data_IF_221011546056
#
_entry.id   IF_221011546056
#
_cell.length_a   1.000
_cell.length_b   1.000
_cell.length_c   1.000
_cell.angle_alpha   90.00
_cell.angle_beta   90.00
_cell.angle_gamma   90.00
#
_symmetry.space_group_name_H-M   'P 1'
#
loop_
_entity.id
_entity.type
_entity.pdbx_description
1 polymer ?
#
# COMPACT_ATOMS: atom_id res chain seq x y z
N UNK A 1 -28.15 -36.51 -69.69
CA UNK A 1 -26.88 -36.54 -70.40
C UNK A 1 -26.09 -37.75 -68.95
N UNK A 2 -25.81 -38.66 -69.41
CA UNK A 2 -24.83 -39.60 -67.97
C UNK A 2 -25.05 -39.53 -66.99
N UNK A 3 -24.94 -40.55 -66.19
CA UNK A 3 -25.43 -41.24 -64.88
C UNK A 3 -23.81 -41.46 -64.03
N UNK A 4 -23.63 -41.36 -62.77
CA UNK A 4 -22.91 -42.28 -62.00
C UNK A 4 -22.63 -41.28 -60.55
N UNK A 5 -23.13 -42.03 -59.55
CA UNK A 5 -22.77 -42.73 -58.02
C UNK A 5 -21.89 -42.04 -57.53
N UNK A 6 -21.54 -42.46 -55.83
CA UNK A 6 -22.50 -42.89 -55.12
C UNK A 6 -22.07 -42.93 -53.81
N UNK A 7 -23.04 -43.19 -53.10
CA UNK A 7 -22.23 -43.84 -51.44
C UNK A 7 -21.36 -43.33 -50.34
N UNK A 8 -21.09 -42.92 -49.00
CA UNK A 8 -20.69 -42.49 -47.90
C UNK A 8 -21.25 -41.87 -47.06
N UNK A 9 -21.52 -42.93 -45.87
CA UNK A 9 -21.30 -43.76 -45.06
C UNK A 9 -20.84 -42.84 -43.46
N UNK A 10 -21.31 -42.97 -42.59
CA UNK A 10 -21.41 -42.37 -41.78
C UNK A 10 -19.93 -42.68 -40.88
N UNK A 11 -18.87 -41.66 -40.74
CA UNK A 11 -18.04 -41.61 -39.81
C UNK A 11 -18.39 -40.52 -38.80
N UNK A 12 -18.88 -40.77 -37.71
CA UNK A 12 -18.38 -39.13 -36.67
C UNK A 12 -16.86 -39.17 -36.18
N UNK A 13 -16.47 -37.95 -36.15
CA UNK A 13 -14.96 -37.52 -35.34
C UNK A 13 -15.67 -36.68 -34.01
N UNK A 14 -14.85 -37.07 -33.07
CA UNK A 14 -15.91 -36.01 -31.77
C UNK A 14 -15.29 -34.95 -31.64
N UNK A 15 -16.42 -33.67 -31.35
CA UNK A 15 -16.22 -32.71 -30.93
C UNK A 15 -15.50 -32.16 -29.99
N UNK A 16 -14.40 -32.35 -29.48
CA UNK A 16 -13.47 -32.52 -28.65
C UNK A 16 -14.06 -30.99 -28.25
N UNK A 17 -14.57 -31.03 -27.11
CA UNK A 17 -14.91 -29.40 -26.04
C UNK A 17 -13.74 -29.26 -25.65
N UNK A 18 -12.96 -28.45 -26.31
CA UNK A 18 -11.64 -27.96 -25.54
C UNK A 18 -12.67 -27.07 -23.93
N UNK A 19 -12.51 -27.69 -23.17
CA UNK A 19 -13.08 -26.48 -22.15
C UNK A 19 -11.33 -25.89 -21.44
N UNK A 20 -11.36 -24.70 -22.35
CA UNK A 20 -10.13 -23.53 -21.48
C UNK A 20 -11.49 -23.28 -20.21
N UNK A 21 -10.98 -23.91 -18.93
CA UNK A 21 -10.66 -23.12 -17.70
C UNK A 21 -10.18 -21.95 -17.93
N UNK A 22 -10.19 -21.13 -18.20
CA UNK A 22 -9.22 -19.77 -18.28
C UNK A 22 -9.73 -19.70 -16.71
N UNK A 23 -8.70 -19.31 -16.07
CA UNK A 23 -8.91 -18.52 -14.41
C UNK A 23 -8.46 -17.39 -15.22
N UNK A 24 -9.31 -16.75 -14.16
CA UNK A 24 -9.49 -14.94 -14.76
C UNK A 24 -8.45 -14.38 -13.41
N UNK A 25 -7.25 -13.99 -14.30
CA UNK A 25 -6.27 -13.62 -13.43
C UNK A 25 -6.34 -12.14 -12.79
N UNK A 26 -7.16 -11.82 -13.32
CA UNK A 26 -7.68 -10.12 -13.21
C UNK A 26 -8.01 -9.84 -11.68
N UNK A 27 -7.56 -8.81 -10.47
CA UNK A 27 -8.15 -8.39 -9.57
C UNK A 27 -7.79 -6.98 -9.59
N UNK A 28 -8.74 -6.83 -8.84
CA UNK A 28 -8.86 -5.07 -8.42
C UNK A 28 -8.51 -4.60 -6.96
N UNK A 29 -7.71 -3.77 -6.95
CA UNK A 29 -6.95 -2.79 -5.78
C UNK A 29 -7.85 -2.35 -4.90
N UNK A 30 -7.76 -2.22 -3.49
CA UNK A 30 -8.57 -1.44 -2.55
C UNK A 30 -8.72 0.40 -3.45
N UNK A 31 -7.84 0.34 -3.98
CA UNK A 31 -7.99 1.72 -5.01
C UNK A 31 -8.67 1.65 -5.97
N UNK A 32 -9.30 0.67 -6.26
CA UNK A 32 -10.12 0.31 -8.04
C UNK A 32 -9.34 -0.04 -9.40
N UNK A 33 -7.76 -0.31 -9.02
CA UNK A 33 -7.43 -0.04 -10.01
C UNK A 33 -7.20 -2.04 -10.54
N UNK A 34 -7.48 -2.46 -11.81
CA UNK A 34 -7.48 -3.78 -12.22
C UNK A 34 -6.08 -3.53 -12.48
N UNK A 35 -5.61 -5.17 -12.11
CA UNK A 35 -4.31 -5.65 -12.58
C UNK A 35 -4.26 -6.59 -12.60
N UNK A 36 -3.77 -7.48 -13.51
CA UNK A 36 -3.36 -8.97 -13.60
C UNK A 36 -2.24 -9.24 -12.46
N UNK A 37 -2.55 -10.89 -11.57
CA UNK A 37 -1.68 -11.04 -10.85
C UNK A 37 -0.85 -11.82 -10.93
N UNK A 38 -0.25 -12.48 -12.09
CA UNK A 38 0.00 -13.34 -12.79
C UNK A 38 1.40 -12.55 -13.28
N UNK A 39 1.14 -11.47 -13.60
CA UNK A 39 2.49 -10.15 -14.52
C UNK A 39 2.77 -9.85 -13.13
N UNK A 40 4.17 -9.70 -13.75
CA UNK A 40 5.45 -8.84 -12.02
C UNK A 40 5.05 -7.59 -12.04
N UNK A 41 4.22 -6.91 -12.68
CA UNK A 41 3.84 -5.14 -12.28
C UNK A 41 2.68 -5.48 -12.58
N UNK A 42 2.24 -4.87 -10.97
CA UNK A 42 0.67 -4.48 -10.63
C UNK A 42 0.84 -3.41 -10.14
N UNK A 43 -0.59 -2.29 -10.80
CA UNK A 43 -0.54 -1.02 -10.86
C UNK A 43 -1.73 -0.87 -9.93
N UNK A 44 -1.45 -0.50 -8.67
CA UNK A 44 -2.51 -0.75 -7.64
C UNK A 44 -3.23 0.92 -7.23
N UNK A 45 -2.36 2.08 -7.79
CA UNK A 45 -2.92 3.18 -7.68
C UNK A 45 -2.41 4.17 -8.60
N UNK A 46 -3.10 5.37 -9.13
CA UNK A 46 -2.40 6.11 -9.49
C UNK A 46 -0.87 6.46 -9.61
N UNK A 47 -0.53 5.98 -7.71
CA UNK A 47 1.15 6.92 -7.69
C UNK A 47 1.38 5.48 -7.85
N UNK A 48 1.19 4.21 -7.65
CA UNK A 48 1.83 3.05 -6.85
C UNK A 48 1.63 1.35 -7.91
N UNK A 49 3.07 1.41 -8.24
CA UNK A 49 3.33 0.15 -9.20
C UNK A 49 4.09 -0.52 -8.56
N UNK A 50 3.91 -2.05 -8.30
CA UNK A 50 4.96 -2.25 -7.19
C UNK A 50 5.16 -3.32 -9.08
N UNK A 51 7.15 -4.18 -8.22
CA UNK A 51 7.15 -4.58 -9.33
C UNK A 51 7.62 -6.35 -8.36
N UNK A 52 7.35 -7.16 -8.75
CA UNK A 52 7.21 -8.76 -8.32
C UNK A 52 8.15 -9.97 -9.30
N UNK A 53 9.13 -9.48 -9.81
CA UNK A 53 10.03 -10.09 -10.87
C UNK A 53 10.89 -11.07 -9.66
N UNK A 54 11.01 -10.58 -8.30
CA UNK A 54 11.70 -11.19 -7.35
C UNK A 54 11.03 -12.72 -6.84
N UNK A 55 9.68 -12.63 -7.15
CA UNK A 55 8.93 -13.75 -6.80
C UNK A 55 9.47 -15.07 -7.68
N UNK A 56 10.44 -14.90 -8.69
CA UNK A 56 11.25 -16.00 -8.86
C UNK A 56 11.78 -16.85 -8.86
N UNK A 57 12.64 -16.08 -7.53
CA UNK A 57 13.85 -16.41 -6.25
C UNK A 57 12.93 -17.14 -5.04
N UNK A 58 11.75 -17.65 -4.61
CA UNK A 58 11.02 -18.00 -4.04
C UNK A 58 11.30 -19.24 -5.05
N UNK A 59 10.97 -20.91 -4.45
CA UNK A 59 10.28 -22.32 -4.98
C UNK A 59 8.66 -21.92 -5.33
N UNK A 60 8.76 -22.36 -6.47
CA UNK A 60 7.83 -21.87 -6.87
C UNK A 60 6.42 -22.22 -6.19
N UNK A 61 6.31 -23.32 -5.09
CA UNK A 61 4.58 -23.51 -4.54
C UNK A 61 5.13 -22.46 -3.09
N UNK A 62 5.84 -21.93 -2.81
CA UNK A 62 6.21 -20.27 -1.94
C UNK A 62 5.49 -19.35 -2.52
N UNK A 63 5.85 -19.28 -3.84
CA UNK A 63 6.03 -18.18 -4.74
C UNK A 63 4.15 -17.63 -4.55
N UNK A 64 3.54 -18.82 -5.09
CA UNK A 64 2.14 -18.85 -5.24
C UNK A 64 1.41 -18.33 -3.80
N UNK A 65 1.69 -19.23 -2.72
CA UNK A 65 1.39 -18.46 -1.42
C UNK A 65 1.94 -17.46 -1.29
N UNK A 66 2.92 -16.81 -1.43
CA UNK A 66 3.20 -15.14 -1.36
C UNK A 66 2.50 -14.26 -2.06
N UNK A 67 2.15 -14.74 -3.75
CA UNK A 67 1.74 -14.10 -4.89
C UNK A 67 -0.10 -14.27 -4.07
N UNK A 68 -0.33 -14.97 -3.83
CA UNK A 68 -1.94 -14.89 -3.32
C UNK A 68 -1.85 -13.97 -2.11
N UNK A 69 -1.38 -14.12 -0.93
CA UNK A 69 -1.14 -13.50 0.26
C UNK A 69 -0.88 -11.92 -0.60
N UNK A 70 -0.38 -11.63 -1.15
CA UNK A 70 -0.07 -10.40 -1.98
C UNK A 70 -1.34 -9.60 -2.79
N UNK A 71 -2.36 -10.69 -3.03
CA UNK A 71 -3.25 -10.11 -3.80
C UNK A 71 -4.77 -10.11 -2.70
N UNK A 72 -4.39 -10.39 -1.67
CA UNK A 72 -5.19 -10.59 -0.87
C UNK A 72 -4.90 -8.83 0.25
N UNK A 73 -3.77 -8.69 0.00
CA UNK A 73 -3.01 -7.46 0.41
C UNK A 73 -3.51 -5.91 -0.15
N UNK A 74 -3.43 -6.54 -1.88
CA UNK A 74 -3.65 -5.02 -2.57
C UNK A 74 -4.84 -5.44 -2.53
N UNK A 75 -5.95 -6.16 -2.77
CA UNK A 75 -7.81 -5.77 -2.47
C UNK A 75 -7.86 -5.45 -1.44
N UNK A 76 -7.64 -5.36 -0.21
CA UNK A 76 -8.15 -5.30 1.23
C UNK A 76 -7.04 -3.90 1.85
N UNK A 77 -6.00 -3.92 1.31
CA UNK A 77 -5.14 -2.55 2.07
C UNK A 77 -4.64 -1.60 1.46
N UNK A 78 -4.40 -0.59 1.92
CA UNK A 78 -3.51 0.30 0.77
C UNK A 78 -2.06 0.22 -0.37
N UNK A 79 -2.15 0.66 -1.00
CA UNK A 79 -1.34 0.46 -1.78
C UNK A 79 0.13 0.41 -1.53
N UNK A 80 0.33 1.79 -0.73
CA UNK A 80 1.51 1.53 -0.02
C UNK A 80 1.85 0.86 1.03
N UNK A 81 0.89 0.27 1.82
CA UNK A 81 0.95 -0.89 2.11
C UNK A 81 1.46 -2.23 2.08
N UNK A 82 0.48 -2.43 0.96
CA UNK A 82 1.34 -3.67 0.04
C UNK A 82 2.48 -3.27 -0.77
N UNK A 83 3.15 -2.29 -1.30
CA UNK A 83 4.44 -1.63 -1.90
C UNK A 83 5.56 -2.12 -0.39
N UNK A 84 4.68 -1.54 0.57
CA UNK A 84 5.67 -1.25 1.50
C UNK A 84 6.15 -2.96 2.25
N UNK A 85 5.07 -4.10 2.11
CA UNK A 85 5.36 -5.55 2.09
C UNK A 85 6.40 -6.00 1.43
N UNK A 86 5.81 -5.72 -0.17
CA UNK A 86 6.45 -6.61 -1.30
C UNK A 86 8.15 -5.88 -1.44
N UNK A 87 8.52 -4.83 -0.65
CA UNK A 87 9.67 -4.03 -0.34
C UNK A 87 10.87 -5.26 0.84
N UNK A 88 10.10 -5.10 1.42
CA UNK A 88 10.04 -6.00 2.97
C UNK A 88 10.58 -7.65 2.44
N UNK A 89 9.91 -8.04 1.85
CA UNK A 89 9.71 -9.45 1.19
C UNK A 89 11.17 -9.61 0.38
N UNK A 90 11.38 -8.58 -0.09
CA UNK A 90 12.48 -8.55 -1.38
C UNK A 90 13.59 -8.51 -0.44
N UNK A 91 13.58 -7.50 0.40
CA UNK A 91 14.45 -7.53 1.54
C UNK A 91 15.28 -8.90 2.44
N UNK A 92 14.17 -9.54 2.52
CA UNK A 92 14.12 -10.83 3.25
C UNK A 92 14.85 -11.81 2.40
N UNK A 93 14.76 -12.13 1.13
CA UNK A 93 15.43 -12.72 0.34
C UNK A 93 16.98 -12.20 0.09
N UNK A 94 17.33 -11.24 -0.18
CA UNK A 94 18.50 -10.58 -0.39
C UNK A 94 19.61 -10.66 0.82
N UNK A 95 18.78 -10.74 2.08
CA UNK A 95 19.62 -10.93 2.83
C UNK A 95 19.74 -12.70 3.52
N UNK A 96 18.68 -13.34 3.37
CA UNK A 96 18.28 -14.81 4.19
C UNK A 96 19.50 -15.61 2.79
N UNK A 97 19.57 -14.81 1.84
CA UNK A 97 20.08 -15.81 0.40
C UNK A 97 19.51 -16.86 0.37
N UNK A 98 18.18 -17.60 0.75
CA UNK A 98 17.67 -18.53 0.25
C UNK A 98 16.09 -18.43 -0.61
N UNK A 99 15.45 -19.03 -0.59
CA UNK A 99 14.34 -19.42 -1.70
C UNK A 99 13.14 -19.50 -1.28
N UNK A 100 12.68 -20.06 0.30
CA UNK A 100 12.09 -19.94 1.25
C UNK A 100 11.84 -19.10 2.61
N UNK A 101 10.76 -19.08 3.34
CA UNK A 101 11.33 -18.87 5.02
C UNK A 101 10.96 -19.78 5.61
N UNK A 102 12.38 -19.51 5.94
CA UNK A 102 12.72 -20.28 7.47
C UNK A 102 13.63 -19.90 8.36
N UNK A 103 13.74 -20.66 9.72
CA UNK A 103 14.21 -20.30 10.59
C UNK A 103 15.57 -19.23 10.32
N UNK A 104 16.80 -20.16 9.68
CA UNK A 104 18.21 -19.31 9.53
C UNK A 104 17.30 -18.40 8.82
N UNK A 105 16.53 -18.19 7.56
CA UNK A 105 16.38 -16.44 7.13
C UNK A 105 15.74 -15.74 7.67
N UNK A 106 14.92 -16.09 8.86
CA UNK A 106 14.41 -14.95 9.92
C UNK A 106 15.33 -14.46 10.87
N UNK A 107 16.40 -15.10 11.47
CA UNK A 107 17.72 -15.47 12.23
C UNK A 107 18.59 -14.07 11.43
N UNK A 108 19.09 -14.49 10.11
CA UNK A 108 19.82 -13.52 9.48
C UNK A 108 18.98 -12.25 9.04
N UNK A 109 18.22 -12.30 8.79
CA UNK A 109 16.92 -10.67 8.92
C UNK A 109 17.34 -10.26 9.60
N UNK A 110 16.93 -10.76 11.13
CA UNK A 110 16.99 -10.01 12.19
C UNK A 110 17.93 -9.15 12.77
N UNK A 111 19.24 -10.26 12.57
CA UNK A 111 21.15 -9.92 12.77
C UNK A 111 21.57 -9.17 11.78
N UNK A 112 20.67 -8.70 10.51
CA UNK A 112 21.48 -7.66 9.72
C UNK A 112 20.73 -6.34 10.07
N UNK A 113 19.73 -6.51 10.54
CA UNK A 113 18.85 -5.05 10.61
C UNK A 113 19.69 -4.52 11.95
N UNK A 114 19.76 -3.08 12.39
CA UNK A 114 19.83 -2.18 13.29
C UNK A 114 18.31 -1.91 14.12
N UNK A 115 18.25 -1.60 15.02
CA UNK A 115 17.17 -1.56 16.17
C UNK A 115 16.49 -0.82 15.17
N UNK A 116 17.08 0.42 14.82
CA UNK A 116 16.10 1.63 14.41
C UNK A 116 15.54 0.97 12.85
N UNK A 117 15.87 -0.01 12.64
CA UNK A 117 14.99 -0.76 10.96
C UNK A 117 14.33 -2.14 11.40
N UNK A 118 14.31 -2.18 12.91
CA UNK A 118 13.28 -3.59 13.57
C UNK A 118 12.00 -3.58 12.69
N UNK A 119 11.55 -2.38 12.43
CA UNK A 119 10.21 -2.45 11.72
C UNK A 119 9.99 -3.54 10.27
N UNK A 120 11.41 -3.83 9.57
CA UNK A 120 10.96 -4.32 8.74
C UNK A 120 10.83 -5.66 8.99
N UNK A 121 11.79 -6.28 9.87
CA UNK A 121 11.45 -7.48 10.10
C UNK A 121 10.14 -7.79 11.10
N UNK A 122 9.11 -6.75 11.24
CA UNK A 122 8.16 -7.16 11.97
C UNK A 122 7.00 -6.80 10.50
N UNK A 123 7.10 -6.37 9.75
CA UNK A 123 6.63 -6.31 8.39
C UNK A 123 6.55 -7.76 7.60
N UNK A 124 7.61 -8.43 7.28
CA UNK A 124 7.52 -9.59 7.41
C UNK A 124 7.03 -10.62 7.99
N UNK A 125 7.49 -10.92 9.21
CA UNK A 125 6.48 -11.17 10.18
C UNK A 125 5.15 -11.45 9.99
N UNK A 126 4.36 -9.96 10.18
CA UNK A 126 3.09 -10.05 9.79
C UNK A 126 2.55 -10.18 8.61
N UNK A 127 3.73 -10.19 7.65
CA UNK A 127 2.75 -10.74 6.50
C UNK A 127 3.07 -12.23 6.32
N UNK A 128 3.90 -13.16 6.99
CA UNK A 128 3.70 -14.46 6.86
C UNK A 128 2.71 -15.34 8.20
N UNK A 129 1.93 -14.38 9.39
CA UNK A 129 1.29 -14.38 9.74
C UNK A 129 0.08 -14.77 9.39
N UNK A 130 -0.19 -13.07 8.40
CA UNK A 130 -1.63 -13.27 7.72
C UNK A 130 -1.58 -14.48 6.43
N UNK A 131 -0.36 -14.48 5.91
CA UNK A 131 -0.49 -15.61 5.10
C UNK A 131 -0.97 -17.23 5.79
N UNK A 132 -0.53 -17.57 6.90
CA UNK A 132 -1.11 -18.43 7.95
C UNK A 132 -2.56 -18.60 8.12
N UNK A 133 -3.02 -17.10 8.61
CA UNK A 133 -4.32 -16.86 8.66
C UNK A 133 -5.19 -17.15 7.58
N UNK A 134 -5.08 -17.09 6.47
CA UNK A 134 -5.62 -17.66 5.30
C UNK A 134 -5.29 -18.26 4.94
N UNK A 135 -4.81 -19.21 5.56
CA UNK A 135 -4.35 -20.70 5.13
C UNK A 135 -3.40 -20.95 3.97
N UNK A 136 -2.71 -19.84 3.59
CA UNK A 136 -2.14 -20.28 2.48
C UNK A 136 -0.29 -20.45 2.75
N UNK A 137 0.01 -21.46 3.38
CA UNK A 137 0.67 -21.46 4.65
C UNK A 137 1.18 -22.75 4.17
N UNK A 138 0.82 -23.81 2.92
CA UNK A 138 1.08 -25.27 2.93
C UNK A 138 2.35 -25.03 2.27
N UNK A 139 3.05 -24.24 1.96
CA UNK A 139 4.55 -25.32 1.75
C UNK A 139 5.84 -23.89 2.58
N UNK A 140 5.30 -23.70 4.36
CA UNK A 140 5.83 -22.90 5.07
C UNK A 140 6.06 -23.78 6.87
N UNK A 141 7.21 -23.88 6.84
CA UNK A 141 7.37 -25.12 7.76
C UNK A 141 6.58 -24.04 9.06
N UNK A 142 6.13 -24.70 9.76
CA UNK A 142 5.43 -24.07 11.66
C UNK A 142 6.39 -23.80 12.08
N UNK A 143 7.71 -24.41 12.25
CA UNK A 143 9.04 -23.72 13.27
C UNK A 143 8.94 -22.42 12.88
N UNK A 144 8.96 -21.75 11.73
CA UNK A 144 9.15 -20.26 11.38
C UNK A 144 8.42 -19.44 12.24
N UNK A 145 6.81 -20.32 12.47
CA UNK A 145 6.27 -19.05 13.00
C UNK A 145 6.55 -19.31 14.64
N UNK A 146 6.62 -20.53 14.83
CA UNK A 146 7.08 -20.70 16.37
C UNK A 146 8.16 -19.87 16.65
N UNK A 147 9.58 -19.40 16.01
CA UNK A 147 10.86 -18.81 16.48
C UNK A 147 10.21 -17.42 16.16
N UNK A 148 9.59 -16.91 15.21
CA UNK A 148 8.97 -15.47 15.36
C UNK A 148 7.94 -14.90 16.28
N UNK A 149 7.12 -15.96 16.44
CA UNK A 149 6.24 -15.49 17.73
C UNK A 149 7.47 -14.92 19.21
N UNK A 150 7.72 -15.71 19.14
CA UNK A 150 8.91 -15.79 20.31
C UNK A 150 9.62 -14.32 21.01
N UNK A 151 9.34 -13.54 19.67
CA UNK A 151 9.90 -12.52 19.88
C UNK A 151 9.36 -11.06 19.92
N UNK A 152 9.63 -10.26 20.79
CA UNK A 152 9.47 -8.58 21.09
C UNK A 152 10.41 -8.02 19.92
N UNK A 153 9.67 -7.34 19.25
CA UNK A 153 9.69 -6.45 18.36
C UNK A 153 9.19 -5.01 18.75
N UNK A 154 10.18 -3.94 18.66
CA UNK A 154 10.13 -2.83 18.81
C UNK A 154 9.31 -2.16 17.11
N UNK A 155 8.51 -0.98 17.76
CA UNK A 155 8.09 0.01 16.30
C UNK A 155 9.22 0.83 16.16
N UNK A 156 8.77 1.21 15.01
CA UNK A 156 9.74 2.32 14.61
C UNK A 156 9.65 3.80 15.58
N UNK A 157 10.44 4.15 16.01
CA UNK A 157 10.53 5.27 17.18
C UNK A 157 10.09 6.42 16.31
N UNK A 158 8.51 6.68 16.91
CA UNK A 158 7.65 7.95 16.28
C UNK A 158 8.00 9.15 17.38
N UNK A 159 7.99 10.29 16.62
CA UNK A 159 7.91 11.23 17.56
C UNK A 159 9.13 11.70 17.89
N UNK A 160 9.72 10.99 18.54
CA UNK A 160 11.26 11.68 19.17
C UNK A 160 11.38 13.12 19.10
N UNK A 161 11.31 13.49 17.48
CA UNK A 161 11.71 15.00 17.06
C UNK A 161 10.78 15.90 17.77
N UNK A 162 9.04 15.46 17.71
CA UNK A 162 8.33 16.55 18.07
C UNK A 162 8.08 16.65 19.83
N UNK A 163 8.82 15.24 20.53
CA UNK A 163 8.81 15.45 21.82
C UNK A 163 9.75 15.98 22.23
N UNK A 164 10.88 16.26 21.49
CA UNK A 164 12.44 16.87 22.32
C UNK A 164 12.38 18.39 21.49
N UNK A 165 11.19 18.81 20.94
CA UNK A 165 10.85 20.13 20.30
C UNK A 165 12.11 19.98 19.43
N UNK A 166 12.56 19.35 18.73
CA UNK A 166 14.41 19.57 17.62
C UNK A 166 13.74 20.53 16.98
N UNK A 167 14.77 21.48 16.72
CA UNK A 167 14.86 22.66 15.66
C UNK A 167 15.14 22.69 14.23
N UNK A 168 15.55 21.54 14.11
CA UNK A 168 15.76 20.79 12.82
C UNK A 168 14.72 20.20 11.95
N UNK A 169 14.60 19.07 13.25
CA UNK A 169 13.62 17.93 12.53
C UNK A 169 12.02 18.00 13.01
N UNK A 170 12.06 18.70 14.34
CA UNK A 170 10.41 19.27 15.27
C UNK A 170 9.32 19.98 14.52
N UNK A 171 8.68 20.42 15.76
CA UNK A 171 7.47 21.41 14.61
C UNK A 171 7.93 22.85 14.75
N UNK A 172 7.78 23.36 14.18
CA UNK A 172 8.17 25.19 13.85
C UNK A 172 7.59 25.60 15.72
N UNK A 173 8.30 26.36 15.73
CA UNK A 173 8.23 27.10 17.36
C UNK A 173 6.88 28.15 17.00
N UNK A 174 6.67 28.86 18.00
CA UNK A 174 5.44 30.10 17.43
C UNK A 174 5.78 30.94 16.89
N UNK A 175 7.30 31.53 17.05
CA UNK A 175 7.82 32.15 16.25
C UNK A 175 7.49 32.48 14.34
N UNK A 176 8.76 31.40 14.07
CA UNK A 176 8.91 30.79 12.66
C UNK A 176 7.13 30.33 12.01
N UNK A 177 6.29 29.80 12.72
CA UNK A 177 5.06 29.58 12.43
C UNK A 177 4.14 31.12 11.99
N UNK A 178 4.24 32.11 12.82
CA UNK A 178 3.74 33.12 12.75
C UNK A 178 4.54 33.65 11.22
N UNK A 179 5.79 33.65 11.43
CA UNK A 179 6.47 34.72 10.22
C UNK A 179 5.88 33.26 8.98
N UNK A 180 5.62 32.37 8.96
CA UNK A 180 5.00 31.39 7.63
C UNK A 180 3.75 32.23 7.36
N UNK A 181 2.89 32.39 8.16
CA UNK A 181 1.82 32.99 7.84
C UNK A 181 2.18 34.61 7.38
N UNK A 182 3.00 35.25 8.03
CA UNK A 182 3.37 36.68 7.59
C UNK A 182 3.91 37.13 6.44
N UNK A 183 5.03 35.81 5.82
CA UNK A 183 5.46 35.81 4.83
C UNK A 183 5.03 35.47 3.57
N UNK A 184 3.64 34.86 4.26
CA UNK A 184 2.68 34.35 2.97
C UNK A 184 1.78 35.39 2.38
N UNK A 185 1.15 36.11 3.73
CA UNK A 185 0.20 37.48 3.72
C UNK A 185 1.16 38.56 2.09
N UNK A 186 2.21 38.71 2.53
CA UNK A 186 3.58 39.53 2.17
C UNK A 186 3.46 38.85 0.48
N UNK A 187 3.92 37.84 0.11
CA UNK A 187 3.87 37.10 -0.95
C UNK A 187 2.71 37.02 -1.80
N UNK A 188 1.60 37.08 -1.18
CA UNK A 188 0.22 37.27 -1.45
C UNK A 188 0.06 38.74 -2.32
N UNK A 189 0.37 39.56 -1.66
CA UNK A 189 -0.01 41.09 -1.64
C UNK A 189 0.73 41.30 -3.02
N UNK A 190 2.68 40.77 -3.34
CA UNK A 190 3.14 41.32 -4.35
C UNK A 190 2.76 40.69 -5.67
N UNK A 191 1.72 39.97 -5.45
CA UNK A 191 1.86 38.62 -6.62
C UNK A 191 2.83 37.13 -7.11
N UNK A 192 3.38 36.95 -6.07
CA UNK A 192 4.48 36.18 -6.00
C UNK A 192 4.08 34.52 -6.05
N UNK A 193 2.60 34.98 -4.91
CA UNK A 193 1.95 33.56 -4.58
C UNK A 193 0.24 34.24 -5.72
N UNK A 194 0.22 32.19 -6.31
CA UNK A 194 -1.36 32.74 -6.50
C UNK A 194 -2.69 32.29 -5.37
N UNK A 195 -3.92 32.65 -5.36
CA UNK A 195 -4.57 32.71 -4.89
C UNK A 195 -5.24 31.73 -4.65
N UNK A 196 -5.09 30.34 -4.98
CA UNK A 196 -4.82 28.85 -4.77
C UNK A 196 -3.67 28.66 -3.73
N UNK A 197 -2.65 29.06 -3.93
CA UNK A 197 -1.37 28.59 -3.56
C UNK A 197 -1.42 29.37 -1.73
N UNK A 198 -1.98 30.70 -1.67
CA UNK A 198 -2.52 31.02 -0.51
C UNK A 198 -3.03 30.89 0.07
N UNK A 199 -4.32 30.38 -0.04
CA UNK A 199 -5.62 29.83 0.05
C UNK A 199 -5.24 28.13 0.61
N UNK A 200 -4.57 27.30 0.38
CA UNK A 200 -4.50 26.05 0.69
C UNK A 200 -2.89 26.01 1.71
N UNK A 201 -2.15 27.12 1.61
CA UNK A 201 -1.52 26.87 2.96
C UNK A 201 -2.20 28.19 4.17
N UNK A 202 -3.16 28.96 4.15
CA UNK A 202 -3.72 28.94 4.94
C UNK A 202 -4.27 28.20 5.98
N UNK A 203 -5.17 27.11 5.05
CA UNK A 203 -5.39 26.31 5.01
C UNK A 203 -4.95 25.26 6.06
N UNK A 204 -3.71 24.62 5.63
CA UNK A 204 -2.61 24.08 6.44
C UNK A 204 -2.20 25.13 7.63
N UNK A 205 -1.85 26.02 8.04
CA UNK A 205 -1.66 26.67 9.00
C UNK A 205 -3.11 26.82 9.98
N UNK A 206 -4.29 27.13 9.33
CA UNK A 206 -5.48 27.28 10.57
C UNK A 206 -5.70 25.90 11.27
N UNK A 207 -5.78 24.78 10.13
CA UNK A 207 -6.10 23.65 10.72
C UNK A 207 -5.24 22.05 11.08
N UNK A 208 -3.76 22.75 10.89
CA UNK A 208 -2.87 21.37 11.14
C UNK A 208 -3.41 19.89 10.45
N UNK A 209 -4.64 19.81 9.31
CA UNK A 209 -4.76 18.48 8.67
C UNK A 209 -3.68 18.12 7.59
N UNK A 210 -3.90 16.56 7.60
CA UNK A 210 -3.35 15.65 6.78
C UNK A 210 -3.37 16.57 5.05
N UNK A 211 -2.25 16.46 4.75
CA UNK A 211 -2.50 16.42 3.34
C UNK A 211 -3.70 16.09 2.46
N UNK A 212 -3.78 14.98 2.84
CA UNK A 212 -4.75 13.62 2.11
C UNK A 212 -6.13 14.47 2.64
N UNK A 213 -6.18 14.86 3.75
CA UNK A 213 -7.85 15.83 4.31
C UNK A 213 -8.01 17.00 3.22
N UNK A 214 -6.70 17.73 3.31
CA UNK A 214 -6.91 19.24 2.77
C UNK A 214 -7.17 18.67 1.07
N UNK A 215 -6.44 17.81 0.33
CA UNK A 215 -6.88 17.67 -1.46
C UNK A 215 -7.89 17.17 -1.15
N UNK A 216 -8.71 16.11 -0.38
CA UNK A 216 -10.02 15.82 -0.60
C UNK A 216 -11.45 16.94 -0.34
N UNK A 217 -11.08 18.12 -0.20
CA UNK A 217 -12.20 18.93 0.12
C UNK A 217 -12.63 19.04 -0.82
N UNK A 218 -14.14 19.49 -0.94
CA UNK A 218 -14.77 19.87 -2.15
C UNK A 218 -15.54 21.22 -1.99
N UNK A 219 -16.30 21.63 -3.01
CA UNK A 219 -16.88 22.77 -2.58
C UNK A 219 -18.19 22.58 -1.27
N UNK A 220 -18.55 21.72 -1.35
CA UNK A 220 -19.92 21.28 -0.43
C UNK A 220 -19.26 21.63 1.02
N UNK A 221 -18.14 21.35 1.14
CA UNK A 221 -17.56 21.41 2.49
C UNK A 221 -17.77 22.61 2.86
N UNK A 222 -17.56 23.61 2.29
CA UNK A 222 -17.82 24.86 3.16
C UNK A 222 -18.82 25.89 3.08
N UNK A 223 -18.99 25.96 3.90
CA UNK A 223 -20.14 26.71 4.53
C UNK A 223 -20.42 28.33 5.32
N UNK A 224 -21.36 29.03 5.28
CA UNK A 224 -21.35 30.44 5.99
C UNK A 224 -22.39 30.15 6.66
N UNK A 225 -22.21 30.49 8.29
CA UNK A 225 -22.93 30.04 9.15
C UNK A 225 -22.91 30.78 10.32
N UNK A 226 -23.73 31.34 11.32
CA UNK A 226 -23.81 31.94 12.29
C UNK A 226 -23.63 30.85 14.06
N UNK A 227 -23.66 29.52 13.16
CA UNK A 227 -23.88 28.58 14.45
C UNK A 227 -23.10 28.39 15.51
N UNK A 228 -21.49 28.39 15.06
CA UNK A 228 -20.61 28.04 16.19
C UNK A 228 -20.18 29.05 16.80
N UNK A 229 -20.15 30.84 16.53
CA UNK A 229 -19.61 31.87 16.98
C UNK A 229 -21.17 33.43 17.53
N UNK A 230 -22.19 32.44 16.62
CA UNK A 230 -22.78 33.65 17.04
C UNK A 230 -22.98 34.71 15.84
N UNK A 231 -21.98 34.95 15.30
CA UNK A 231 -21.83 36.02 13.73
C UNK A 231 -22.02 35.01 12.76
N UNK A 232 -22.00 35.50 11.69
CA UNK A 232 -21.82 34.51 10.74
C UNK A 232 -20.08 34.82 10.33
N UNK A 233 -20.60 33.28 10.03
CA UNK A 233 -18.33 32.73 10.25
C UNK A 233 -18.20 31.83 8.68
N UNK A 234 -17.65 32.10 7.84
CA UNK A 234 -17.01 30.46 6.71
C UNK A 234 -16.52 29.86 7.52
N UNK A 235 -17.10 28.69 7.51
CA UNK A 235 -16.83 27.26 8.40
C UNK A 235 -16.43 26.22 6.73
N UNK A 236 -15.06 25.33 7.53
CA UNK A 236 -15.24 24.17 6.39
C UNK A 236 -14.79 22.98 7.07
N UNK A 237 -15.81 22.16 6.58
CA UNK A 237 -16.16 20.83 7.12
C UNK A 237 -15.11 19.65 6.85
N UNK A 238 -13.92 19.64 7.29
CA UNK A 238 -13.06 18.72 6.53
C UNK A 238 -13.09 17.49 7.06
N UNK A 239 -13.39 16.06 6.22
CA UNK A 239 -13.18 15.17 6.05
C UNK A 239 -12.56 14.48 6.82
N UNK A 240 -13.38 13.27 7.54
CA UNK A 240 -12.08 12.26 8.45
C UNK A 240 -11.62 11.64 7.65
N UNK A 241 -10.64 11.56 7.01
CA UNK A 241 -9.72 10.22 6.66
C UNK A 241 -9.63 9.23 8.18
N UNK A 242 -10.07 8.48 8.45
CA UNK A 242 -9.71 7.17 8.97
C UNK A 242 -8.93 6.33 7.96
N UNK A 243 -7.76 6.17 8.58
CA UNK A 243 -6.95 5.18 8.43
C UNK A 243 -7.87 3.95 8.49
N UNK A 244 -8.44 3.11 7.52
CA UNK A 244 -9.27 1.55 7.21
C UNK A 244 -7.26 1.13 7.86
N UNK A 245 -7.59 0.72 9.20
CA UNK A 245 -6.67 -0.64 9.89
C UNK A 245 -6.43 -1.44 8.94
#
# INVERSE_FOLDING_TARGET
MKILTNNGGNRSVPTQQLKQQGRVTLAISHNGFEFDYLQDKWVLSRNITINLDYLTQFKEAVAEDVRETLVYFAENSSAHHTSNLSKQLKLYLEVSKGDDFSELGFLALKGALPKKDEYKLSVVRGFIRQMRYLGLNGNTDDAVYKLTDQWRLSGNEKGVAVLSLDPETGPFSSTEFEAIGLNAAHKYAEGALSTERYATLSLFKATGRRNEQIASLKVKDFSFTSKFTGNPTYVVNIPRVTEVA
#
